data_IF_419906881035
#
_entry.id   IF_419906881035
#
_cell.length_a   1.000
_cell.length_b   1.000
_cell.length_c   1.000
_cell.angle_alpha   90.00
_cell.angle_beta   90.00
_cell.angle_gamma   90.00
#
_symmetry.space_group_name_H-M   'P 1'
#
loop_
_entity.id
_entity.type
_entity.pdbx_description
1 polymer ?
#
# COMPACT_ATOMS: atom_id res chain seq x y z
N UNK A 1 17.25 -12.54 12.88
CA UNK A 1 16.05 -11.93 13.72
C UNK A 1 14.86 -11.53 12.65
N UNK A 2 13.88 -11.89 12.50
CA UNK A 2 12.43 -11.54 12.39
C UNK A 2 11.71 -10.61 12.80
N UNK A 3 11.56 -9.08 12.05
CA UNK A 3 10.27 -8.42 12.48
C UNK A 3 8.97 -8.52 11.37
N UNK A 4 8.36 -8.60 11.91
CA UNK A 4 6.73 -8.39 11.13
C UNK A 4 5.73 -7.92 11.25
N UNK A 5 5.45 -7.37 10.44
CA UNK A 5 4.15 -6.08 11.09
C UNK A 5 3.08 -6.27 9.44
N UNK A 6 1.81 -6.40 9.77
CA UNK A 6 0.83 -6.76 8.97
C UNK A 6 1.40 -8.43 7.97
N UNK A 7 1.40 -7.90 6.66
CA UNK A 7 1.82 -8.89 5.62
C UNK A 7 3.13 -8.79 5.57
N UNK A 8 3.98 -7.70 6.22
CA UNK A 8 5.33 -7.81 5.67
C UNK A 8 6.44 -8.54 7.10
N UNK A 9 6.89 -9.12 6.33
CA UNK A 9 8.54 -9.62 6.95
C UNK A 9 9.32 -9.31 6.58
N UNK A 10 10.95 -8.93 7.63
CA UNK A 10 11.98 -8.67 7.24
C UNK A 10 12.90 -9.47 8.07
N UNK A 11 13.46 -10.22 7.86
CA UNK A 11 14.82 -11.42 8.45
C UNK A 11 16.39 -10.39 8.90
N UNK A 12 16.64 -9.74 9.74
CA UNK A 12 17.97 -9.42 9.59
C UNK A 12 19.05 -10.41 10.21
N UNK A 13 19.75 -10.87 9.67
CA UNK A 13 21.42 -11.69 10.20
C UNK A 13 22.59 -10.45 10.59
N UNK A 14 23.04 -10.99 11.92
CA UNK A 14 23.62 -10.69 12.29
C UNK A 14 25.28 -10.29 11.73
N UNK A 15 25.61 -9.09 11.39
CA UNK A 15 26.85 -8.87 10.52
C UNK A 15 26.83 -8.92 8.87
N UNK A 16 25.49 -9.10 8.24
CA UNK A 16 25.42 -9.03 7.41
C UNK A 16 24.90 -7.54 6.88
N UNK A 17 24.83 -7.26 5.80
CA UNK A 17 24.97 -5.99 4.96
C UNK A 17 23.48 -6.01 4.05
N UNK A 18 22.91 -7.22 4.05
CA UNK A 18 21.37 -7.13 3.56
C UNK A 18 20.23 -7.86 4.35
N UNK A 19 19.29 -7.22 4.30
CA UNK A 19 18.07 -8.02 5.00
C UNK A 19 17.18 -8.80 4.14
N UNK A 20 16.84 -9.82 4.64
CA UNK A 20 15.59 -10.68 3.45
C UNK A 20 14.45 -9.77 3.61
N UNK A 21 13.68 -9.32 2.66
CA UNK A 21 12.17 -8.59 2.78
C UNK A 21 11.15 -9.79 1.87
N UNK A 22 9.52 -9.85 3.06
CA UNK A 22 9.07 -10.13 1.90
C UNK A 22 7.60 -9.92 2.63
N UNK A 23 6.81 -9.58 1.44
CA UNK A 23 5.37 -8.66 1.57
C UNK A 23 4.34 -9.53 0.72
N UNK A 24 3.05 -9.21 0.28
CA UNK A 24 2.47 -10.19 -0.65
C UNK A 24 2.56 -10.19 -2.31
N UNK A 25 3.80 -9.42 -2.16
CA UNK A 25 3.97 -8.66 -3.77
C UNK A 25 5.63 -9.09 -4.19
N UNK A 26 6.21 -9.19 -3.05
CA UNK A 26 7.66 -9.17 -3.71
C UNK A 26 8.66 -9.44 -1.93
N UNK A 27 8.92 -10.47 -2.54
CA UNK A 27 10.46 -11.43 -1.81
C UNK A 27 11.86 -11.35 -2.02
N UNK A 28 12.62 -10.90 -1.14
CA UNK A 28 14.34 -10.74 -1.66
C UNK A 28 15.14 -10.17 -0.75
N UNK A 29 16.37 -10.43 -1.38
CA UNK A 29 17.48 -10.18 -0.49
C UNK A 29 17.40 -8.29 -0.83
N UNK A 30 17.78 -7.42 0.06
CA UNK A 30 17.84 -5.76 0.20
C UNK A 30 19.02 -5.55 0.83
N UNK A 31 19.86 -4.47 0.19
CA UNK A 31 20.59 -3.94 1.04
C UNK A 31 20.48 -3.09 1.98
N UNK A 32 21.38 -2.96 3.24
CA UNK A 32 21.20 -2.14 4.46
C UNK A 32 22.39 -1.57 4.44
N UNK A 33 21.85 -0.37 4.72
CA UNK A 33 23.44 0.77 5.35
C UNK A 33 24.17 0.56 6.07
N UNK A 34 23.55 0.18 7.20
CA UNK A 34 24.35 -0.58 8.36
C UNK A 34 23.93 -2.20 8.76
N UNK A 35 25.07 -3.11 9.28
CA UNK A 35 24.42 -4.10 9.58
C UNK A 35 23.69 -4.49 11.22
N UNK A 36 23.04 -5.54 11.11
CA UNK A 36 22.59 -5.80 12.81
C UNK A 36 23.49 -6.12 13.50
N UNK A 37 23.89 -5.85 14.85
CA UNK A 37 25.28 -6.12 15.85
C UNK A 37 24.58 -6.68 17.43
N UNK A 38 25.60 -7.37 18.10
CA UNK A 38 25.23 -7.44 19.41
C UNK A 38 26.18 -6.55 19.96
N UNK A 39 25.21 -5.85 20.74
CA UNK A 39 26.43 -5.18 22.19
C UNK A 39 25.30 -5.32 23.37
N UNK A 40 26.40 -6.03 24.74
CA UNK A 40 26.13 -5.78 25.66
C UNK A 40 24.96 -6.48 25.84
N UNK A 41 24.67 -7.87 25.56
CA UNK A 41 23.61 -9.01 25.31
C UNK A 41 22.39 -7.88 24.37
N UNK A 42 22.31 -7.02 23.92
CA UNK A 42 20.99 -6.55 23.11
C UNK A 42 21.62 -6.82 21.66
N UNK A 43 20.49 -6.67 20.87
CA UNK A 43 20.71 -6.47 19.23
C UNK A 43 20.51 -5.35 19.05
N UNK A 44 21.19 -4.45 18.19
CA UNK A 44 21.11 -3.33 17.71
C UNK A 44 20.65 -3.55 16.26
N UNK A 45 19.77 -2.69 15.76
CA UNK A 45 19.13 -3.04 14.29
C UNK A 45 18.97 -1.68 13.08
N UNK A 46 19.27 -1.79 12.15
CA UNK A 46 19.79 -0.68 11.48
C UNK A 46 18.16 0.10 11.12
N UNK A 47 17.84 0.62 12.39
CA UNK A 47 16.58 1.87 12.56
C UNK A 47 15.58 2.02 10.92
N UNK A 48 17.01 3.11 10.59
CA UNK A 48 16.17 3.65 8.95
C UNK A 48 15.75 2.49 7.95
N UNK A 49 16.56 1.17 7.72
CA UNK A 49 16.35 0.51 6.65
C UNK A 49 15.02 -0.30 7.21
N UNK A 50 14.78 -0.55 8.86
CA UNK A 50 13.51 -1.12 9.19
C UNK A 50 12.15 -0.39 8.90
N UNK A 51 12.37 1.01 9.23
CA UNK A 51 11.55 1.83 8.88
C UNK A 51 11.15 1.76 7.64
N UNK A 52 11.88 1.79 6.87
CA UNK A 52 11.68 2.51 5.35
C UNK A 52 10.94 0.79 4.28
N UNK A 53 11.70 -0.37 5.08
CA UNK A 53 11.09 -1.50 4.41
C UNK A 53 9.47 -1.79 4.77
N UNK A 54 9.13 -0.87 5.88
CA UNK A 54 7.62 -0.80 6.18
C UNK A 54 7.24 0.10 5.74
N UNK A 55 7.39 1.15 4.36
CA UNK A 55 7.07 1.81 3.88
C UNK A 55 7.04 3.43 4.79
N UNK A 56 7.29 3.65 6.01
CA UNK A 56 7.46 4.56 6.83
C UNK A 56 7.74 5.85 6.03
N UNK A 57 7.88 7.20 6.72
CA UNK A 57 8.16 7.90 6.60
C UNK A 57 9.46 8.76 7.75
N UNK A 58 10.24 8.73 7.30
CA UNK A 58 11.32 9.00 8.58
C UNK A 58 12.02 10.66 8.45
N UNK A 59 11.46 11.36 9.07
CA UNK A 59 12.72 12.66 9.82
C UNK A 59 13.40 13.04 10.67
N UNK A 60 14.31 13.94 10.55
CA UNK A 60 15.67 13.70 11.54
C UNK A 60 15.70 15.46 12.03
N UNK A 61 15.37 15.56 13.42
CA UNK A 61 15.39 17.26 13.46
C UNK A 61 16.33 17.11 14.03
N UNK A 62 17.39 17.76 13.30
CA UNK A 62 18.90 18.07 13.85
C UNK A 62 19.18 19.06 15.03
N UNK A 63 17.78 20.16 15.56
CA UNK A 63 18.00 20.86 16.68
C UNK A 63 17.74 20.36 17.91
N UNK A 64 16.92 19.34 17.64
CA UNK A 64 15.95 18.41 19.16
C UNK A 64 17.10 17.31 18.97
N UNK A 65 17.95 16.81 17.92
CA UNK A 65 18.64 15.59 18.33
C UNK A 65 17.68 14.51 18.06
N UNK A 66 16.61 14.13 17.26
CA UNK A 66 15.07 13.32 17.69
C UNK A 66 15.40 12.76 16.25
N UNK A 67 14.58 11.90 16.05
CA UNK A 67 14.28 10.81 15.15
C UNK A 67 12.96 11.08 15.14
N UNK A 68 12.18 11.17 14.10
CA UNK A 68 10.24 11.01 13.96
C UNK A 68 10.08 9.90 12.73
N UNK A 69 9.55 8.95 13.07
CA UNK A 69 9.20 7.72 12.60
C UNK A 69 7.46 8.27 12.63
N UNK A 70 6.81 8.40 11.55
CA UNK A 70 5.35 8.65 11.18
C UNK A 70 4.83 7.28 10.05
N UNK A 71 4.25 7.20 9.72
CA UNK A 71 3.02 6.80 8.57
C UNK A 71 3.27 7.55 7.21
N UNK A 72 3.48 7.06 6.39
CA UNK A 72 3.51 8.10 5.29
C UNK A 72 2.34 8.98 5.67
N UNK A 73 2.67 10.47 5.06
CA UNK A 73 1.33 11.07 5.14
C UNK A 73 0.42 10.38 4.70
N UNK A 74 -0.59 9.70 4.35
CA UNK A 74 -1.90 9.90 4.09
C UNK A 74 -2.43 11.06 3.97
N UNK A 75 -2.39 11.33 2.58
CA UNK A 75 -3.04 12.54 1.95
C UNK A 75 -4.08 13.48 3.06
N UNK A 76 -4.18 14.59 3.63
CA UNK A 76 -4.77 15.48 4.86
C UNK A 76 -6.37 15.67 4.32
N UNK A 77 -7.15 14.47 4.85
CA UNK A 77 -8.36 14.64 4.00
C UNK A 77 -8.85 13.12 4.71
N UNK A 78 -10.09 12.57 5.70
CA UNK A 78 -10.43 11.17 5.13
C UNK A 78 -11.29 11.37 3.47
N UNK A 79 -10.90 10.33 2.55
CA UNK A 79 -11.60 10.01 1.47
C UNK A 79 -13.22 10.22 1.77
N UNK A 80 -13.78 10.87 0.70
CA UNK A 80 -15.12 10.97 0.63
C UNK A 80 -15.44 10.28 -0.30
N UNK A 81 -16.46 10.11 -0.69
CA UNK A 81 -17.55 9.65 -1.95
C UNK A 81 -17.11 10.28 -2.96
N UNK A 82 -17.14 11.82 -2.91
CA UNK A 82 -16.61 13.08 -3.75
C UNK A 82 -15.25 12.93 -4.35
N UNK A 83 -14.36 11.90 -3.65
CA UNK A 83 -12.88 12.37 -4.37
C UNK A 83 -12.10 10.94 -4.36
N UNK A 84 -13.10 10.52 -3.64
CA UNK A 84 -12.35 8.55 -3.42
C UNK A 84 -12.02 7.98 -4.96
N UNK A 85 -12.83 8.08 -6.46
CA UNK A 85 -12.93 7.48 -7.04
C UNK A 85 -11.66 8.32 -7.93
N UNK A 86 -11.08 9.53 -8.21
CA UNK A 86 -9.78 10.36 -8.09
C UNK A 86 -8.46 9.72 -7.81
N UNK A 87 -8.61 9.31 -6.74
CA UNK A 87 -7.22 9.12 -5.46
C UNK A 87 -7.19 7.71 -5.96
N UNK A 88 -8.15 7.10 -5.81
CA UNK A 88 -8.04 5.71 -6.79
C UNK A 88 -7.46 5.22 -8.27
N UNK A 89 -8.11 5.99 -8.67
CA UNK A 89 -7.65 6.24 -10.52
C UNK A 89 -5.98 6.96 -10.21
N UNK A 90 -5.24 7.66 -9.48
CA UNK A 90 -4.19 8.18 -9.55
C UNK A 90 -3.41 6.88 -8.87
N UNK A 91 -3.35 6.69 -7.33
CA UNK A 91 -3.06 5.26 -7.52
C UNK A 91 -2.74 4.10 -8.10
N UNK A 92 -4.00 3.58 -8.94
CA UNK A 92 -3.67 2.79 -9.87
C UNK A 92 -2.78 3.02 -11.28
N UNK A 93 -2.89 4.25 -11.58
CA UNK A 93 -1.99 4.68 -12.41
C UNK A 93 -0.71 5.16 -12.77
N UNK A 94 -0.14 4.94 -11.19
CA UNK A 94 1.49 4.72 -10.51
C UNK A 94 2.05 3.53 -10.57
N UNK A 95 0.74 2.55 -10.01
CA UNK A 95 0.93 1.42 -10.74
C UNK A 95 1.12 0.11 -11.59
N UNK A 96 0.40 1.52 -12.74
CA UNK A 96 0.19 0.82 -14.09
C UNK A 96 -0.63 -0.38 -14.45
N UNK A 97 -1.35 -0.43 -13.67
CA UNK A 97 -2.57 -1.75 -13.28
C UNK A 97 -3.59 -1.62 -14.19
N UNK A 98 -4.08 -0.19 -15.25
CA UNK A 98 -4.83 -0.54 -16.31
C UNK A 98 -4.56 0.85 -17.50
N UNK A 99 -4.95 1.17 -18.44
CA UNK A 99 -4.57 1.87 -19.44
C UNK A 99 -5.26 3.40 -19.11
N UNK A 100 -4.60 4.20 -19.90
CA UNK A 100 -4.84 5.73 -19.18
C UNK A 100 -6.13 6.17 -19.05
N UNK A 101 -7.00 5.84 -20.33
CA UNK A 101 -8.43 6.10 -20.51
C UNK A 101 -9.42 5.86 -19.67
N UNK A 102 -9.22 5.43 -18.55
CA UNK A 102 -10.57 4.78 -17.26
C UNK A 102 -10.72 6.40 -16.79
N UNK A 103 -12.08 6.33 -16.00
CA UNK A 103 -13.01 7.33 -15.38
C UNK A 103 -13.71 6.57 -14.68
N UNK A 104 -14.41 7.30 -13.58
CA UNK A 104 -15.10 6.84 -12.29
C UNK A 104 -16.35 6.36 -12.90
N UNK A 105 -17.16 5.63 -12.90
CA UNK A 105 -18.72 5.15 -13.18
C UNK A 105 -19.29 5.18 -12.16
N UNK A 106 -19.11 4.97 -11.14
CA UNK A 106 -19.55 5.15 -9.68
C UNK A 106 -18.86 4.92 -8.54
N UNK A 107 -19.66 5.70 -7.78
CA UNK A 107 -18.69 5.28 -6.52
C UNK A 107 -19.76 5.31 -5.22
N UNK A 108 -19.78 4.60 -3.91
CA UNK A 108 -20.33 4.30 -3.37
C UNK A 108 -19.70 4.28 -1.61
N UNK A 109 -20.56 4.53 -0.67
CA UNK A 109 -19.62 4.10 0.56
C UNK A 109 -19.86 2.49 0.64
N UNK A 110 -19.26 1.54 1.79
CA UNK A 110 -18.91 0.51 1.66
C UNK A 110 -18.13 -0.20 2.22
N UNK A 111 -18.49 -1.42 3.14
CA UNK A 111 -17.45 -1.70 4.20
C UNK A 111 -17.55 -3.41 3.67
N UNK A 112 -15.99 -3.75 3.46
CA UNK A 112 -15.94 -5.02 3.04
C UNK A 112 -14.63 -6.12 4.31
N UNK A 113 -15.42 -7.09 4.42
CA UNK A 113 -14.71 -7.93 5.22
C UNK A 113 -13.12 -8.51 4.40
N UNK A 114 -12.71 -8.43 4.68
CA UNK A 114 -11.02 -8.78 4.22
C UNK A 114 -10.06 -9.30 5.22
N UNK A 115 -9.89 -10.60 5.40
CA UNK A 115 -8.83 -11.53 5.43
C UNK A 115 -9.20 -11.32 7.30
N UNK A 116 -10.55 -11.61 7.56
CA UNK A 116 -11.30 -11.71 8.95
C UNK A 116 -11.82 -9.76 9.56
N UNK A 117 -11.23 -8.64 9.25
CA UNK A 117 -11.01 -7.35 8.92
C UNK A 117 -12.37 -7.04 8.70
N UNK A 118 -13.01 -6.13 9.18
CA UNK A 118 -13.65 -5.07 8.35
C UNK A 118 -13.19 -3.79 8.28
N UNK A 119 -13.48 -3.34 6.84
CA UNK A 119 -12.86 -1.98 6.39
C UNK A 119 -13.92 -1.22 6.05
N UNK A 120 -13.94 0.07 6.14
CA UNK A 120 -14.67 1.02 5.90
C UNK A 120 -14.10 1.52 4.51
N UNK A 121 -14.42 2.08 3.36
CA UNK A 121 -14.11 3.20 2.21
C UNK A 121 -15.10 3.16 1.34
N UNK A 122 -14.73 2.98 0.05
CA UNK A 122 -15.58 3.35 -1.19
C UNK A 122 -15.47 1.96 -1.70
N UNK A 123 -16.97 1.73 -2.98
CA UNK A 123 -16.97 0.62 -3.60
C UNK A 123 -16.61 1.68 -4.95
N UNK A 124 -16.04 1.42 -5.99
CA UNK A 124 -15.74 1.54 -7.41
C UNK A 124 -15.70 1.44 -8.35
N UNK A 125 -16.22 1.71 -9.35
CA UNK A 125 -16.71 1.03 -11.02
C UNK A 125 -15.85 1.96 -11.88
N UNK A 126 -14.88 1.26 -12.44
CA UNK A 126 -13.89 2.34 -13.17
C UNK A 126 -14.42 1.84 -14.68
N UNK A 127 -14.88 2.75 -15.75
CA UNK A 127 -15.22 1.87 -17.35
C UNK A 127 -14.41 2.90 -17.83
N UNK A 128 -14.39 2.43 -18.85
CA UNK A 128 -13.25 3.55 -20.57
C UNK A 128 -14.50 3.61 -21.86
N UNK A 129 -14.56 4.16 -22.72
CA UNK A 129 -15.08 4.45 -23.75
C UNK A 129 -14.66 3.25 -25.00
N UNK A 130 -15.69 2.70 -25.33
CA UNK A 130 -15.61 1.64 -26.68
C UNK A 130 -15.10 2.29 -27.81
N UNK A 131 -13.92 2.34 -28.65
CA UNK A 131 -13.33 2.46 -29.33
C UNK A 131 -13.96 2.57 -30.46
N UNK A 132 -15.06 1.73 -30.69
CA UNK A 132 -15.64 1.23 -31.76
C UNK A 132 -17.19 1.94 -32.02
N UNK A 133 -17.88 1.87 -30.59
CA UNK A 133 -19.15 2.71 -30.25
C UNK A 133 -18.96 3.34 -29.19
N UNK A 134 -19.36 4.71 -29.38
CA UNK A 134 -19.66 6.03 -28.37
C UNK A 134 -20.48 5.92 -27.79
N UNK A 135 -21.57 5.03 -27.89
CA UNK A 135 -22.59 4.72 -26.93
C UNK A 135 -22.14 3.56 -26.33
N UNK A 136 -21.10 2.80 -26.20
CA UNK A 136 -20.63 1.95 -25.34
C UNK A 136 -19.52 1.98 -24.57
N UNK A 137 -19.74 1.80 -22.95
CA UNK A 137 -18.50 2.34 -22.69
C UNK A 137 -18.44 0.24 -21.96
N UNK A 138 -16.74 0.27 -21.47
CA UNK A 138 -16.20 -1.52 -21.04
C UNK A 138 -16.06 -0.94 -19.83
N UNK A 139 -16.38 -1.71 -19.16
CA UNK A 139 -15.92 -2.29 -17.69
C UNK A 139 -14.63 -2.78 -17.58
N UNK A 140 -13.76 -1.78 -16.97
CA UNK A 140 -12.63 -1.44 -16.30
C UNK A 140 -12.22 -2.39 -15.31
N UNK A 141 -12.89 -2.18 -14.07
CA UNK A 141 -12.63 -3.16 -13.43
C UNK A 141 -14.07 -2.34 -12.07
N UNK A 142 -13.50 -3.45 -10.54
CA UNK A 142 -15.05 -2.92 -9.38
C UNK A 142 -13.41 -2.18 -8.54
N UNK A 143 -13.44 -2.00 -7.44
CA UNK A 143 -12.54 -1.43 -6.67
C UNK A 143 -12.96 -1.32 -5.69
N UNK A 144 -12.12 -1.39 -4.64
CA UNK A 144 -12.89 -0.13 -2.95
C UNK A 144 -11.12 -0.23 -2.55
N UNK A 145 -11.38 1.13 -1.66
CA UNK A 145 -10.42 2.18 -1.48
C UNK A 145 -10.72 2.55 -0.25
N UNK A 146 -9.74 2.09 1.36
CA UNK A 146 -10.41 2.56 2.41
C UNK A 146 -10.82 4.04 2.46
N UNK A 147 -11.20 4.59 3.65
CA UNK A 147 -11.34 5.85 4.06
C UNK A 147 -10.40 6.94 4.05
N UNK A 148 -8.82 6.27 4.36
CA UNK A 148 -7.58 7.04 4.80
C UNK A 148 -6.89 6.37 3.10
N UNK A 149 -6.94 5.87 2.51
CA UNK A 149 -6.53 5.81 0.80
C UNK A 149 -5.15 4.51 1.17
N UNK A 150 -5.02 4.35 2.05
CA UNK A 150 -4.00 2.95 2.47
C UNK A 150 -3.98 1.68 1.70
N UNK A 151 -5.82 0.98 1.46
CA UNK A 151 -5.50 0.35 1.05
C UNK A 151 -6.37 0.02 -0.08
N UNK A 152 -5.75 -0.45 -1.17
CA UNK A 152 -6.76 -1.05 -2.25
C UNK A 152 -6.94 -2.70 -2.91
N UNK A 153 -8.50 -2.58 -3.05
CA UNK A 153 -8.60 -4.16 -3.54
C UNK A 153 -9.04 -3.71 -4.36
N UNK A 154 -8.90 -5.19 -5.47
CA UNK A 154 -9.91 -5.39 -6.81
C UNK A 154 -10.64 -6.50 -6.63
N UNK A 155 -11.92 -6.18 -6.64
CA UNK A 155 -12.69 -7.32 -6.62
C UNK A 155 -12.64 -8.28 -8.22
N UNK A 156 -13.00 -10.01 -8.05
CA UNK A 156 -12.52 -10.77 -8.90
C UNK A 156 -14.00 -11.18 -8.96
N UNK A 157 -14.68 -10.87 -10.05
CA UNK A 157 -15.83 -11.22 -9.78
C UNK A 157 -16.29 -12.72 -10.19
N UNK A 158 -15.08 -13.34 -10.51
CA UNK A 158 -15.51 -14.98 -11.23
C UNK A 158 -14.95 -15.42 -9.48
N UNK A 159 -14.23 -15.05 -8.94
CA UNK A 159 -13.64 -16.10 -7.88
C UNK A 159 -14.53 -15.71 -6.62
N UNK A 160 -15.00 -14.18 -6.72
CA UNK A 160 -16.10 -13.54 -6.13
C UNK A 160 -15.21 -13.43 -4.71
N UNK A 161 -14.52 -12.42 -4.58
CA UNK A 161 -13.17 -12.64 -3.76
C UNK A 161 -12.44 -10.76 -3.94
N UNK A 162 -11.80 -10.20 -2.89
CA UNK A 162 -11.02 -9.02 -3.49
C UNK A 162 -9.34 -9.39 -3.45
N UNK A 163 -8.65 -8.91 -4.12
CA UNK A 163 -7.28 -8.96 -3.96
C UNK A 163 -6.55 -8.01 -4.03
N UNK A 164 -5.89 -7.67 -3.13
CA UNK A 164 -4.82 -6.35 -3.22
C UNK A 164 -3.86 -5.97 -4.05
N UNK A 165 -4.33 -4.72 -4.02
CA UNK A 165 -3.20 -3.77 -4.82
C UNK A 165 -2.28 -2.74 -4.40
N UNK A 166 -3.14 -2.49 -2.85
CA UNK A 166 -2.28 -1.21 -2.69
C UNK A 166 -2.18 -1.71 -1.22
#
# INVERSE_FOLDING_TARGET
MTIEKDHTSILLTIGDDKALFSDEIKAGPVPIDAPAFIRNNRTYIPLRAVSELFDMNINWDAKKRAVYIDEKPVPVGLLKVDNAGDELIKKLREKKVFDKDAYVAEASDYEVEYHGRKEIGFWITLRKDNPFDQALAELVGHYFINETGTMVLKYDVVKDKFERIY
#
